data_IF_696775885579
#
_entry.id   IF_696775885579
#
_cell.length_a   1.000
_cell.length_b   1.000
_cell.length_c   1.000
_cell.angle_alpha   90.00
_cell.angle_beta   90.00
_cell.angle_gamma   90.00
#
_symmetry.space_group_name_H-M   'P 1'
#
loop_
_entity.id
_entity.type
_entity.pdbx_description
1 polymer ?
#
# COMPACT_ATOMS: atom_id res chain seq x y z
N UNK A 1 23.90 43.77 8.83
CA UNK A 1 23.98 42.14 8.61
C UNK A 1 23.33 41.26 9.77
N UNK A 2 22.28 40.78 9.14
CA UNK A 2 21.73 39.82 9.75
C UNK A 2 21.70 38.45 9.83
N UNK A 3 22.40 38.06 11.30
CA UNK A 3 22.62 36.79 11.93
C UNK A 3 21.02 36.01 11.84
N UNK A 4 21.23 35.11 10.76
CA UNK A 4 20.58 34.31 10.48
C UNK A 4 21.02 32.80 11.48
N UNK A 5 20.23 32.74 12.86
CA UNK A 5 20.56 31.65 13.77
C UNK A 5 19.89 30.32 12.90
N UNK A 6 20.38 29.50 11.78
CA UNK A 6 19.97 28.36 11.48
C UNK A 6 20.83 26.98 12.60
N UNK A 7 19.38 25.94 12.66
CA UNK A 7 19.99 24.81 13.65
C UNK A 7 20.40 23.85 12.83
N UNK A 8 21.90 23.64 12.85
CA UNK A 8 22.35 22.29 12.07
C UNK A 8 21.30 20.84 12.12
N UNK A 9 21.80 20.23 10.58
CA UNK A 9 22.48 20.54 9.98
C UNK A 9 22.16 21.02 8.86
N UNK A 10 23.42 21.75 8.20
CA UNK A 10 22.94 23.17 6.84
C UNK A 10 22.83 22.44 5.43
N UNK A 11 23.14 21.12 5.15
CA UNK A 11 22.98 20.54 4.20
C UNK A 11 21.71 20.59 3.44
N UNK A 12 21.08 21.29 2.75
CA UNK A 12 20.26 21.43 2.51
C UNK A 12 20.01 20.43 0.96
N UNK A 13 19.77 19.34 0.85
CA UNK A 13 19.30 18.60 -0.47
C UNK A 13 18.79 18.85 -1.02
N UNK A 14 18.72 19.15 -2.54
CA UNK A 14 17.69 19.45 -3.34
C UNK A 14 16.24 18.72 -3.70
N UNK A 15 16.73 17.48 -3.07
CA UNK A 15 15.48 16.19 -2.54
C UNK A 15 14.09 16.91 -1.84
N UNK A 16 13.46 17.51 -2.54
CA UNK A 16 11.85 17.84 -2.06
C UNK A 16 11.04 16.35 -1.83
N UNK A 17 10.49 16.16 -1.05
CA UNK A 17 9.40 14.94 -0.22
C UNK A 17 9.10 14.61 -1.37
N UNK A 18 8.15 15.22 -2.30
CA UNK A 18 7.71 14.94 -3.52
C UNK A 18 8.18 14.44 -4.44
N UNK A 19 9.41 14.65 -4.90
CA UNK A 19 10.26 13.77 -5.51
C UNK A 19 10.49 12.60 -4.81
N UNK A 20 10.72 12.36 -3.47
CA UNK A 20 11.22 11.36 -2.85
C UNK A 20 9.90 10.19 -2.88
N UNK A 21 8.98 10.74 -2.89
CA UNK A 21 7.60 9.80 -3.18
C UNK A 21 7.47 9.70 -4.46
N UNK A 22 7.80 10.42 -5.48
CA UNK A 22 7.68 10.11 -6.79
C UNK A 22 8.65 8.92 -7.51
N UNK A 23 9.83 8.74 -6.86
CA UNK A 23 10.51 8.01 -7.38
C UNK A 23 10.57 6.87 -6.49
N UNK A 24 10.00 6.51 -5.30
CA UNK A 24 9.45 5.50 -4.76
C UNK A 24 8.10 5.05 -5.59
N UNK A 25 7.07 6.05 -6.17
CA UNK A 25 6.13 5.35 -6.86
C UNK A 25 6.74 4.71 -8.08
N UNK A 26 7.94 4.85 -9.25
CA UNK A 26 8.10 5.20 -10.33
C UNK A 26 9.08 3.50 -9.99
N UNK A 27 9.60 3.48 -8.06
CA UNK A 27 10.26 2.02 -8.12
C UNK A 27 9.58 0.94 -8.16
N UNK A 28 8.15 1.29 -7.94
CA UNK A 28 7.22 0.26 -7.59
C UNK A 28 6.02 0.03 -8.69
N UNK A 29 6.48 1.08 -9.75
CA UNK A 29 5.56 0.71 -11.59
C UNK A 29 6.27 -0.37 -11.98
N UNK A 30 7.29 -1.24 -12.28
CA UNK A 30 7.57 -2.24 -13.04
C UNK A 30 6.57 -3.34 -12.27
N UNK A 31 6.53 -3.44 -10.83
CA UNK A 31 6.08 -4.65 -9.96
C UNK A 31 4.49 -4.62 -10.16
N UNK A 32 4.16 -3.54 -10.13
CA UNK A 32 2.18 -2.94 -10.36
C UNK A 32 1.88 -3.33 -11.77
N UNK A 33 2.73 -3.30 -12.64
CA UNK A 33 2.35 -3.59 -14.42
C UNK A 33 2.78 -5.07 -14.44
N UNK A 34 3.46 -5.51 -13.77
CA UNK A 34 3.75 -7.06 -13.81
C UNK A 34 2.68 -7.87 -13.64
N UNK A 35 2.47 -7.23 -12.15
CA UNK A 35 0.95 -7.78 -11.48
C UNK A 35 -0.35 -7.29 -12.11
N UNK A 36 -0.62 -6.46 -12.84
CA UNK A 36 -1.56 -6.36 -13.86
C UNK A 36 -1.75 -7.30 -14.89
N UNK A 37 -0.30 -7.80 -15.18
CA UNK A 37 -0.48 -8.76 -16.73
C UNK A 37 -0.73 -10.26 -15.96
N UNK A 38 -0.45 -10.28 -14.84
CA UNK A 38 -0.21 -11.86 -14.44
C UNK A 38 -1.51 -11.96 -13.79
N UNK A 39 -2.57 -10.81 -12.79
CA UNK A 39 -3.38 -10.96 -12.21
C UNK A 39 -4.41 -9.57 -12.60
N UNK A 40 -4.76 -9.62 -13.97
CA UNK A 40 -5.35 -8.35 -14.21
C UNK A 40 -6.53 -8.17 -13.71
N UNK A 41 -8.08 -8.60 -13.34
CA UNK A 41 -8.63 -8.02 -12.63
C UNK A 41 -8.37 -7.99 -10.98
N UNK A 42 -7.84 -8.70 -10.67
CA UNK A 42 -7.39 -8.85 -9.01
C UNK A 42 -6.65 -7.20 -8.64
N UNK A 43 -5.76 -7.51 -9.47
CA UNK A 43 -5.13 -6.17 -9.33
C UNK A 43 -5.30 -4.86 -9.49
N UNK A 44 -6.32 -4.56 -10.52
CA UNK A 44 -6.80 -3.35 -10.83
C UNK A 44 -7.88 -3.43 -9.94
N UNK A 45 -8.51 -4.17 -9.49
CA UNK A 45 -9.78 -4.07 -8.33
C UNK A 45 -9.43 -3.61 -7.08
N UNK A 46 -8.52 -4.62 -6.59
CA UNK A 46 -7.75 -3.97 -5.38
C UNK A 46 -7.03 -3.17 -5.58
N UNK A 47 -6.62 -2.45 -6.65
CA UNK A 47 -5.28 -0.88 -6.66
C UNK A 47 -6.97 -0.22 -6.69
N UNK A 48 -7.75 -0.03 -7.48
CA UNK A 48 -8.53 0.78 -7.40
C UNK A 48 -9.51 1.26 -5.98
N UNK A 49 -9.69 0.55 -5.56
CA UNK A 49 -10.42 -0.14 -4.27
C UNK A 49 -9.09 0.93 -2.71
N UNK A 50 -8.34 0.66 -2.79
CA UNK A 50 -7.55 0.43 -2.09
C UNK A 50 -7.09 1.88 -2.48
N UNK A 51 -6.74 2.62 -3.85
CA UNK A 51 -6.67 3.98 -3.96
C UNK A 51 -7.36 4.84 -3.76
N UNK A 52 -8.89 4.26 -3.36
CA UNK A 52 -9.90 5.35 -3.53
C UNK A 52 -10.13 5.43 -1.95
N UNK A 53 -9.97 4.40 -1.19
CA UNK A 53 -9.86 4.55 0.78
C UNK A 53 -9.35 5.45 0.92
N UNK A 54 -8.07 5.36 0.77
CA UNK A 54 -6.61 5.56 1.35
C UNK A 54 -6.82 7.70 0.93
N UNK A 55 -6.67 7.18 -0.07
CA UNK A 55 -7.01 8.80 -0.30
C UNK A 55 -8.43 9.29 0.32
N UNK A 56 -9.39 9.03 -0.18
CA UNK A 56 -10.55 9.56 0.67
C UNK A 56 -10.46 9.44 2.04
N UNK A 57 -9.71 8.74 2.43
CA UNK A 57 -9.54 8.73 3.82
C UNK A 57 -8.75 10.13 4.30
N UNK A 58 -8.01 10.49 3.56
CA UNK A 58 -6.86 11.27 3.62
C UNK A 58 -7.47 12.58 3.69
N UNK A 59 -8.28 12.68 2.80
CA UNK A 59 -8.89 14.03 1.97
C UNK A 59 -10.06 14.31 3.34
N UNK A 60 -10.95 12.94 3.80
CA UNK A 60 -11.94 13.46 5.05
C UNK A 60 -10.97 13.91 6.16
N UNK A 61 -9.72 13.40 6.75
CA UNK A 61 -9.41 13.71 7.93
C UNK A 61 -9.02 14.95 7.88
N UNK A 62 -8.27 15.84 6.48
CA UNK A 62 -7.74 16.90 6.42
C UNK A 62 -9.17 18.24 6.50
N UNK A 63 -9.94 17.31 6.01
CA UNK A 63 -11.59 18.01 6.49
C UNK A 63 -11.68 18.34 7.74
N UNK A 64 -12.07 17.40 8.03
CA UNK A 64 -12.17 17.28 9.51
C UNK A 64 -11.01 17.77 10.67
N UNK A 65 -9.46 18.12 10.14
CA UNK A 65 -8.35 18.50 11.40
C UNK A 65 -8.66 20.15 11.22
N UNK A 66 -9.14 20.51 10.29
CA UNK A 66 -8.78 22.25 9.72
C UNK A 66 -10.45 22.79 10.03
N UNK A 67 -11.95 22.25 10.24
CA UNK A 67 -12.93 22.79 10.37
C UNK A 67 -13.07 23.15 11.70
N UNK A 68 -12.20 22.94 12.57
CA UNK A 68 -12.34 23.62 14.01
C UNK A 68 -11.06 24.07 14.17
N UNK A 69 -10.94 25.36 13.42
CA UNK A 69 -9.68 25.93 13.67
C UNK A 69 -10.05 26.78 14.87
N UNK A 70 -8.78 27.10 16.11
CA UNK A 70 -8.62 27.63 17.72
C UNK A 70 -8.77 28.97 17.32
N UNK A 71 -9.00 29.62 16.20
CA UNK A 71 -9.68 31.01 16.14
C UNK A 71 -11.19 30.86 16.86
N UNK A 72 -12.04 31.15 17.55
CA UNK A 72 -13.33 31.59 17.76
C UNK A 72 -14.02 32.35 16.76
N UNK A 73 -13.95 32.63 15.46
CA UNK A 73 -14.83 33.31 14.49
C UNK A 73 -15.87 32.42 14.15
N UNK A 74 -17.08 32.35 14.37
CA UNK A 74 -18.60 31.54 13.94
C UNK A 74 -18.37 32.09 12.37
N UNK A 75 -17.51 30.82 11.51
CA UNK A 75 -18.12 30.54 10.38
C UNK A 75 -19.19 29.42 9.81
N UNK A 76 -19.86 30.07 8.92
CA UNK A 76 -20.93 29.14 8.66
C UNK A 76 -19.96 28.04 7.81
N UNK A 77 -21.05 26.85 7.78
CA UNK A 77 -20.41 25.62 7.65
C UNK A 77 -19.44 25.28 6.34
N UNK A 78 -20.34 26.43 5.20
CA UNK A 78 -19.58 26.57 3.69
C UNK A 78 -18.51 26.87 3.81
N UNK A 79 -18.30 28.00 5.00
CA UNK A 79 -17.29 28.66 4.72
C UNK A 79 -15.89 27.93 5.72
N UNK A 80 -16.28 27.42 6.61
CA UNK A 80 -15.26 26.30 7.25
C UNK A 80 -14.79 25.16 6.52
N UNK A 81 -15.32 24.62 5.97
CA UNK A 81 -15.74 23.86 4.23
C UNK A 81 -14.64 24.30 3.62
N UNK A 82 -14.57 25.13 2.95
CA UNK A 82 -13.33 26.21 1.75
C UNK A 82 -12.30 26.02 2.48
N UNK A 83 -12.39 27.02 3.32
CA UNK A 83 -11.20 27.32 4.22
C UNK A 83 -10.09 26.40 4.89
N UNK A 84 -10.87 24.88 5.19
CA UNK A 84 -10.36 23.59 5.42
C UNK A 84 -9.55 23.05 4.84
N UNK A 85 -9.82 23.15 3.00
CA UNK A 85 -9.02 22.58 1.79
C UNK A 85 -7.71 23.65 1.44
N UNK A 86 -8.52 25.12 1.97
CA UNK A 86 -7.58 26.29 0.86
C UNK A 86 -6.48 26.66 2.05
N UNK A 87 -5.41 26.02 1.48
CA UNK A 87 -4.00 26.39 1.52
C UNK A 87 -3.33 25.22 2.20
N UNK A 88 -4.04 24.39 2.34
CA UNK A 88 -3.83 22.93 3.46
C UNK A 88 -3.72 21.79 2.81
N UNK A 89 -4.43 21.95 1.35
CA UNK A 89 -3.89 20.57 0.60
C UNK A 89 -3.13 20.74 -0.16
N UNK A 90 -2.01 19.86 -0.42
CA UNK A 90 -0.88 20.27 -1.20
C UNK A 90 -0.96 18.32 -1.79
N UNK A 91 -0.31 18.42 -2.68
CA UNK A 91 0.06 17.08 -3.64
C UNK A 91 0.58 15.69 -2.69
N UNK A 92 1.32 16.47 -2.07
CA UNK A 92 1.93 15.12 -0.86
C UNK A 92 1.02 14.70 -0.51
N UNK A 93 -0.65 15.47 0.21
CA UNK A 93 -1.43 14.88 0.47
C UNK A 93 -1.93 13.19 -0.20
N UNK A 94 -1.97 13.52 -1.55
CA UNK A 94 -2.34 12.24 -2.19
C UNK A 94 -1.17 11.39 -2.80
N UNK A 95 -0.07 11.94 -3.26
CA UNK A 95 1.26 10.93 -3.23
C UNK A 95 1.21 9.93 -1.94
N UNK A 96 1.57 10.41 -0.94
CA UNK A 96 1.69 9.42 0.44
C UNK A 96 0.08 8.45 0.58
N UNK A 97 -0.62 8.53 0.56
CA UNK A 97 -1.35 7.45 0.69
C UNK A 97 -1.55 6.63 -0.95
N UNK A 98 -1.63 7.14 -1.89
CA UNK A 98 -0.93 6.50 -2.95
C UNK A 98 -0.15 5.43 -3.31
N UNK A 99 1.12 6.21 -2.22
CA UNK A 99 2.15 4.85 -2.17
C UNK A 99 1.84 4.08 -0.97
N UNK A 100 1.05 4.48 0.08
CA UNK A 100 0.47 3.42 0.63
C UNK A 100 -0.59 2.25 0.55
N UNK A 101 -1.32 2.56 -0.69
CA UNK A 101 -1.88 2.02 -1.87
C UNK A 101 -1.59 1.09 -2.25
N UNK A 102 -0.69 1.35 -3.11
CA UNK A 102 0.32 0.65 -4.14
C UNK A 102 0.34 -0.32 -3.72
N UNK A 103 1.74 -0.25 -2.22
CA UNK A 103 2.24 -1.52 -1.51
C UNK A 103 1.07 -2.31 -0.22
N UNK A 104 0.24 -1.44 -0.80
CA UNK A 104 -0.89 -2.47 0.10
C UNK A 104 -1.64 -3.19 -0.97
N UNK A 105 -1.97 -2.81 -1.66
CA UNK A 105 -2.25 -3.71 -3.29
C UNK A 105 -1.18 -4.95 -3.27
N UNK A 106 -0.20 -4.35 -3.75
CA UNK A 106 0.83 -5.26 -3.77
C UNK A 106 1.59 -6.67 -2.85
N UNK A 107 0.74 -6.73 -1.39
CA UNK A 107 1.31 -7.60 -0.23
C UNK A 107 -0.11 -8.16 -0.30
N UNK A 108 -0.99 -7.93 -0.93
CA UNK A 108 -2.25 -8.35 -1.17
C UNK A 108 -2.39 -10.18 -1.45
N UNK A 109 -2.97 -10.90 -1.00
CA UNK A 109 -2.96 -12.08 -2.14
C UNK A 109 -3.96 -11.83 -3.23
N UNK A 110 -3.71 -12.54 -4.55
CA UNK A 110 -4.95 -12.07 -5.60
C UNK A 110 -6.08 -12.88 -5.12
N UNK A 111 -6.06 -13.87 -4.61
CA UNK A 111 -7.47 -14.15 -4.30
C UNK A 111 -8.07 -13.38 -2.99
N UNK A 112 -7.86 -12.39 -2.35
CA UNK A 112 -8.26 -11.69 -1.39
C UNK A 112 -9.43 -11.33 -1.64
N UNK A 113 -10.24 -11.33 -0.69
CA UNK A 113 -12.27 -11.41 -0.77
C UNK A 113 -12.13 -9.49 -0.44
N UNK A 114 -13.06 -8.67 -1.70
CA UNK A 114 -13.32 -7.48 -1.37
C UNK A 114 -13.81 -6.65 -0.18
N UNK A 115 -14.26 -7.48 0.76
CA UNK A 115 -14.37 -6.68 2.07
C UNK A 115 -12.70 -6.98 2.72
N UNK A 116 -12.08 -7.98 2.66
CA UNK A 116 -11.20 -7.62 3.51
C UNK A 116 -10.25 -6.42 2.46
N UNK A 117 -9.86 -6.61 1.25
CA UNK A 117 -9.17 -5.15 1.41
C UNK A 117 -9.64 -3.77 1.44
N UNK A 118 -11.19 -3.85 1.65
CA UNK A 118 -12.02 -2.52 2.23
C UNK A 118 -11.44 -2.42 3.43
N UNK A 119 -11.81 -3.41 4.38
CA UNK A 119 -11.62 -2.59 5.75
C UNK A 119 -10.01 -2.97 5.77
N UNK A 120 -9.34 -3.84 5.47
CA UNK A 120 -7.97 -3.29 5.73
C UNK A 120 -7.16 -1.98 5.33
N UNK A 121 -7.53 -1.72 3.68
CA UNK A 121 -6.79 -0.45 3.56
C UNK A 121 -7.63 0.82 4.16
N UNK A 122 -8.61 0.51 4.80
CA UNK A 122 -9.30 1.77 5.70
C UNK A 122 -8.65 1.35 7.29
N UNK A 123 -8.63 0.67 8.11
CA UNK A 123 -7.81 0.05 8.95
C UNK A 123 -6.37 0.61 8.93
N UNK A 124 -5.84 0.51 8.23
CA UNK A 124 -4.67 0.82 7.65
C UNK A 124 -3.92 1.93 7.64
N UNK A 125 -4.51 2.87 6.64
CA UNK A 125 -4.46 4.24 6.53
C UNK A 125 -5.02 5.01 8.42
N UNK A 126 -6.63 4.53 8.81
CA UNK A 126 -6.61 5.49 9.74
C UNK A 126 -5.41 5.19 10.79
N UNK A 127 -5.59 4.12 11.29
CA UNK A 127 -4.37 3.51 12.43
C UNK A 127 -2.96 3.78 12.34
N UNK A 128 -2.16 3.26 10.62
CA UNK A 128 -1.38 3.68 10.58
C UNK A 128 -0.47 4.88 10.25
N UNK A 129 -1.79 5.72 9.66
CA UNK A 129 -1.24 6.96 9.56
C UNK A 129 -2.14 8.59 10.12
N UNK A 130 -3.46 8.15 10.40
CA UNK A 130 -4.53 9.41 9.98
C UNK A 130 -4.58 9.71 11.95
N UNK A 131 -4.47 8.42 12.60
CA UNK A 131 -4.42 8.65 14.13
C UNK A 131 -3.38 9.53 14.75
N UNK A 132 -2.01 9.46 14.18
CA UNK A 132 -0.74 10.05 14.39
C UNK A 132 -0.81 11.44 13.89
N UNK A 133 -1.42 12.01 13.28
CA UNK A 133 -1.72 13.24 12.86
C UNK A 133 -1.31 13.77 11.59
N UNK A 134 -1.83 12.68 10.64
CA UNK A 134 -1.33 12.47 9.25
C UNK A 134 -0.06 12.47 8.99
N UNK A 135 0.88 13.20 7.41
CA UNK A 135 1.79 13.86 6.83
C UNK A 135 2.86 13.98 7.89
N UNK A 136 3.66 13.47 7.68
CA UNK A 136 5.03 13.33 8.33
C UNK A 136 4.62 12.46 10.04
N UNK A 137 3.76 12.20 10.43
CA UNK A 137 3.76 11.51 11.94
C UNK A 137 3.04 10.62 12.03
N UNK A 138 3.21 9.61 10.79
CA UNK A 138 3.28 8.41 10.94
C UNK A 138 4.03 7.05 11.69
N UNK A 139 4.02 6.91 12.55
CA UNK A 139 4.83 5.65 13.46
C UNK A 139 4.78 4.06 12.35
N UNK A 140 3.94 3.86 11.52
CA UNK A 140 3.81 2.96 11.64
C UNK A 140 3.55 2.36 9.67
N UNK A 141 3.61 2.11 9.02
CA UNK A 141 3.87 1.31 7.13
C UNK A 141 2.14 1.37 7.78
N UNK A 142 0.94 2.40 6.71
CA UNK A 142 -0.25 2.23 6.90
C UNK A 142 -0.11 0.87 5.89
N UNK A 143 0.38 0.53 4.98
CA UNK A 143 -0.13 -0.58 4.32
C UNK A 143 0.21 -2.49 5.23
N UNK A 144 1.04 -2.12 6.09
CA UNK A 144 1.53 -3.22 6.54
C UNK A 144 0.53 -3.58 7.57
N UNK A 145 0.31 -2.30 8.26
CA UNK A 145 -0.70 -2.60 9.36
C UNK A 145 -2.25 -3.19 8.63
N UNK A 146 -2.56 -2.62 7.47
CA UNK A 146 -3.53 -2.93 6.76
C UNK A 146 -3.43 -4.52 6.39
N UNK A 147 -2.78 -4.88 5.84
CA UNK A 147 -2.27 -6.48 5.94
C UNK A 147 -2.72 -7.43 6.52
N UNK A 148 -1.74 -6.87 8.13
CA UNK A 148 -2.02 -7.37 9.35
C UNK A 148 -3.36 -7.52 10.04
N UNK A 149 -3.98 -6.56 10.17
CA UNK A 149 -5.84 -6.74 10.06
C UNK A 149 -6.18 -7.68 9.47
N UNK A 150 -6.23 -7.50 8.40
CA UNK A 150 -6.88 -8.24 7.28
C UNK A 150 -6.56 -9.18 7.29
N UNK A 151 -4.96 -9.78 7.62
CA UNK A 151 -4.63 -11.31 7.83
C UNK A 151 -5.22 -11.86 9.07
N UNK A 152 -5.13 -10.77 10.03
CA UNK A 152 -5.87 -11.73 11.97
C UNK A 152 -7.25 -11.37 11.85
N UNK A 153 -8.06 -10.68 11.23
CA UNK A 153 -9.56 -10.86 11.14
C UNK A 153 -10.06 -11.91 10.29
N UNK A 154 -9.45 -11.98 9.16
CA UNK A 154 -10.01 -12.60 8.00
C UNK A 154 -9.33 -13.85 7.59
N UNK A 155 -8.31 -14.29 8.34
CA UNK A 155 -7.51 -16.15 8.63
C UNK A 155 -7.58 -16.07 7.36
N UNK A 156 -8.71 -17.81 6.98
CA UNK A 156 -8.37 -18.52 5.89
C UNK A 156 -8.95 -18.36 4.71
N UNK A 157 -9.70 -16.95 4.88
CA UNK A 157 -10.48 -16.55 3.42
C UNK A 157 -9.20 -15.15 2.72
N UNK A 158 -8.80 -14.60 3.70
CA UNK A 158 -7.22 -13.41 3.53
C UNK A 158 -6.62 -14.35 2.38
N UNK A 159 -5.94 -15.97 3.27
CA UNK A 159 -5.10 -16.52 2.74
C UNK A 159 -5.01 -17.22 1.23
N UNK A 160 -5.93 -17.02 0.61
CA UNK A 160 -6.43 -17.63 -0.50
C UNK A 160 -5.17 -17.29 -1.59
N UNK A 161 -4.14 -17.91 -2.06
CA UNK A 161 -3.52 -17.25 -2.82
C UNK A 161 -3.77 -18.29 -4.34
N UNK A 162 -4.12 -17.32 -5.70
CA UNK A 162 -4.50 -17.70 -6.85
C UNK A 162 -3.03 -18.34 -7.41
N UNK A 163 -3.02 -19.54 -7.77
CA UNK A 163 -1.98 -19.86 -9.19
C UNK A 163 -1.86 -18.71 -10.13
N UNK A 164 -0.80 -19.02 -10.79
CA UNK A 164 -0.26 -17.73 -11.89
C UNK A 164 -0.98 -18.51 -13.12
N UNK A 165 -1.40 -18.12 -14.15
CA UNK A 165 -1.93 -18.51 -15.02
C UNK A 165 -1.12 -19.45 -16.01
N UNK A 166 0.17 -19.19 -15.85
CA UNK A 166 1.41 -20.12 -16.20
C UNK A 166 0.99 -21.87 -15.55
N UNK A 167 0.30 -21.35 -14.04
CA UNK A 167 0.26 -23.02 -13.55
C UNK A 167 -1.14 -23.33 -13.58
N UNK A 168 -1.51 -23.97 -14.56
CA UNK A 168 -2.92 -24.28 -14.57
C UNK A 168 -3.05 -25.50 -13.81
N UNK A 169 -2.86 -25.47 -12.48
CA UNK A 169 -3.18 -26.88 -12.03
C UNK A 169 -4.78 -27.38 -11.62
N UNK A 170 -5.53 -28.21 -12.95
CA UNK A 170 -6.64 -28.28 -12.48
C UNK A 170 -7.68 -28.13 -11.39
N UNK A 171 -6.85 -28.41 -10.00
CA UNK A 171 -8.05 -28.67 -8.96
C UNK A 171 -7.50 -27.84 -7.95
N UNK A 172 -6.69 -27.01 -8.00
CA UNK A 172 -5.88 -26.26 -7.01
C UNK A 172 -6.82 -24.77 -7.04
N UNK A 173 -8.21 -24.90 -6.03
CA UNK A 173 -8.71 -23.30 -5.88
C UNK A 173 -7.44 -22.66 -5.14
N UNK A 174 -6.92 -23.01 -4.02
CA UNK A 174 -5.94 -22.13 -3.75
C UNK A 174 -4.92 -23.11 -3.35
N UNK A 175 -3.20 -22.55 -4.38
CA UNK A 175 -2.00 -23.43 -3.93
C UNK A 175 -1.09 -22.78 -2.79
N UNK A 176 -0.72 -23.66 -1.88
CA UNK A 176 0.28 -23.49 -1.19
C UNK A 176 1.60 -22.47 -1.34
N UNK A 177 1.71 -21.37 -0.61
CA UNK A 177 2.95 -21.19 -0.70
C UNK A 177 3.79 -22.28 -0.52
N UNK A 178 5.37 -22.19 -0.83
CA UNK A 178 6.59 -22.91 -0.56
C UNK A 178 7.23 -22.86 0.66
N UNK A 179 6.31 -21.77 1.02
CA UNK A 179 6.85 -21.48 2.46
C UNK A 179 5.41 -22.44 3.72
N UNK A 180 4.81 -22.31 2.91
CA UNK A 180 3.19 -22.90 3.46
C UNK A 180 3.89 -24.51 3.88
N UNK A 181 4.13 -25.01 2.69
CA UNK A 181 4.40 -26.50 2.82
C UNK A 181 5.57 -27.07 3.69
N UNK A 182 6.45 -26.33 3.86
CA UNK A 182 7.50 -26.15 4.62
C UNK A 182 7.26 -25.90 6.06
N UNK A 183 6.25 -25.00 6.90
CA UNK A 183 5.16 -25.24 7.95
C UNK A 183 4.53 -26.37 7.93
N UNK A 184 3.86 -26.35 7.19
CA UNK A 184 3.27 -27.76 7.28
C UNK A 184 3.68 -29.13 7.20
N UNK A 185 4.89 -29.22 7.61
CA UNK A 185 5.83 -30.55 7.52
C UNK A 185 5.90 -31.07 6.22
N UNK A 186 5.41 -30.77 4.77
CA UNK A 186 5.44 -31.75 3.26
C UNK A 186 6.69 -30.79 3.03
N UNK A 187 7.88 -31.49 3.41
CA UNK A 187 9.23 -31.09 2.52
C UNK A 187 9.38 -31.78 1.22
N UNK A 188 8.93 -32.75 0.92
CA UNK A 188 8.88 -33.44 -0.29
C UNK A 188 7.54 -33.27 -1.46
N UNK A 189 6.60 -32.39 -0.91
CA UNK A 189 5.96 -31.01 -1.60
C UNK A 189 6.87 -30.30 -2.47
N UNK A 190 7.83 -29.68 -1.80
CA UNK A 190 9.02 -28.34 -2.09
C UNK A 190 9.73 -28.59 -3.59
N UNK A 191 9.40 -30.11 -3.78
CA UNK A 191 10.54 -30.18 -5.25
C UNK A 191 9.74 -29.86 -6.13
N UNK A 192 8.54 -29.76 -5.66
CA UNK A 192 7.17 -29.32 -7.44
C UNK A 192 7.92 -28.29 -7.50
N UNK A 193 8.12 -27.28 -6.60
CA UNK A 193 8.89 -25.80 -7.10
C UNK A 193 10.33 -25.75 -7.46
N UNK A 194 10.67 -25.63 -9.09
CA UNK A 194 11.91 -25.62 -8.93
C UNK A 194 12.35 -24.37 -8.62
N UNK A 195 14.03 -24.16 -8.34
CA UNK A 195 14.67 -22.68 -7.99
C UNK A 195 14.40 -21.63 -9.09
N UNK A 196 14.33 -22.21 -9.93
CA UNK A 196 14.29 -21.14 -11.52
C UNK A 196 13.03 -20.53 -11.23
N UNK A 197 11.85 -21.72 -10.96
CA UNK A 197 10.31 -21.38 -11.12
C UNK A 197 10.14 -20.29 -10.09
N UNK A 198 10.62 -20.53 -8.67
CA UNK A 198 10.84 -19.53 -7.25
C UNK A 198 11.28 -18.17 -7.98
N UNK A 199 12.60 -18.28 -8.08
CA UNK A 199 13.21 -17.22 -8.72
C UNK A 199 12.41 -15.88 -9.48
N UNK A 200 11.85 -16.95 -10.80
CA UNK A 200 11.43 -15.84 -11.68
C UNK A 200 9.31 -15.53 -11.02
N UNK A 201 9.62 -16.43 -9.89
CA UNK A 201 7.88 -16.10 -9.62
C UNK A 201 6.79 -16.80 -10.18
N UNK A 202 7.36 -17.68 -10.79
CA UNK A 202 6.04 -18.98 -10.88
C UNK A 202 5.45 -19.69 -9.77
N UNK A 203 4.84 -19.36 -8.47
CA UNK A 203 4.81 -19.64 -7.59
C UNK A 203 3.51 -18.97 -7.06
N UNK A 204 2.64 -19.89 -6.17
CA UNK A 204 1.43 -19.31 -5.75
C UNK A 204 2.06 -18.04 -4.61
N UNK A 205 1.40 -16.77 -4.51
CA UNK A 205 1.79 -15.73 -3.76
C UNK A 205 1.02 -14.82 -3.46
N UNK A 206 1.56 -13.08 -3.44
CA UNK A 206 0.80 -11.83 -2.75
C UNK A 206 1.61 -11.42 -4.38
N UNK A 207 0.44 -10.37 -4.66
CA UNK A 207 0.62 -9.83 -5.69
C UNK A 207 1.51 -8.90 -6.40
N UNK A 208 2.22 -8.89 -5.33
CA UNK A 208 3.86 -8.27 -5.47
C UNK A 208 5.12 -9.26 -5.56
N UNK A 209 4.81 -10.31 -5.31
CA UNK A 209 6.00 -11.56 -4.99
C UNK A 209 6.28 -12.26 -6.19
N UNK A 210 5.46 -12.08 -6.90
CA UNK A 210 4.88 -13.23 -8.23
C UNK A 210 5.89 -13.12 -9.01
N UNK A 211 6.80 -11.98 -9.20
CA UNK A 211 8.24 -11.79 -10.38
C UNK A 211 8.93 -10.64 -9.33
N UNK A 212 10.17 -11.45 -9.04
CA UNK A 212 11.47 -10.93 -8.10
C UNK A 212 12.09 -10.13 -9.04
N UNK A 213 11.96 -10.46 -10.55
CA UNK A 213 13.02 -9.96 -11.50
C UNK A 213 12.53 -8.45 -11.61
N UNK A 214 11.04 -8.13 -11.25
CA UNK A 214 10.53 -6.79 -11.27
C UNK A 214 11.02 -6.16 -10.10
N UNK A 215 11.40 -6.37 -9.28
CA UNK A 215 11.87 -5.76 -7.86
C UNK A 215 13.37 -5.22 -8.38
N UNK A 216 13.96 -5.90 -8.98
CA UNK A 216 15.34 -5.52 -9.50
C UNK A 216 15.00 -4.81 -10.13
N UNK A 217 14.53 -4.18 -11.52
CA UNK A 217 14.15 -3.79 -12.54
C UNK A 217 13.70 -2.40 -11.66
N UNK A 218 13.10 -2.41 -10.87
CA UNK A 218 12.52 -0.88 -10.09
C UNK A 218 13.76 -0.71 -9.03
N UNK A 219 14.32 -1.28 -8.44
CA UNK A 219 16.28 -1.03 -7.70
C UNK A 219 17.00 0.05 -9.27
N UNK A 220 17.06 -0.18 -10.40
CA UNK A 220 17.52 0.34 -10.70
C UNK A 220 17.42 1.47 -11.54
#
# INVERSE_FOLDING_TARGET
>A
MTIIKENSPHLRRKANVTRMMMDVLIALAPTLIFSCVVYPVNTIVNLVISLAIMIGAEFVFIGLKNMYPKDDVKRTFKDKFEHSYKGNFTINNILTPAISAVIFTLIMPAGAPIYAVIIGALVGIVIGKLVFGGLGSNIFNPAAVGMLFAKLCFGSQYVTYVPTWYYSIPDAAAGATPLGLINGGSLANITQYPLLDMFLGRIPGTLGEVYKSTIIIGLV
#
